data_IF_374151247287
#
_entry.id   IF_374151247287
#
_cell.length_a   1.000
_cell.length_b   1.000
_cell.length_c   1.000
_cell.angle_alpha   90.00
_cell.angle_beta   90.00
_cell.angle_gamma   90.00
#
_symmetry.space_group_name_H-M   'P 1'
#
loop_
_entity.id
_entity.type
_entity.pdbx_description
1 polymer ?
#
# COMPACT_ATOMS: atom_id res chain seq x y z
N UNK A 1 1.14 20.87 12.45
CA UNK A 1 2.39 20.62 11.83
C UNK A 1 3.43 19.10 11.56
N UNK A 2 1.69 18.42 10.90
CA UNK A 2 1.67 17.17 10.73
C UNK A 2 2.38 16.81 9.55
N UNK A 3 2.29 17.61 8.79
CA UNK A 3 2.48 17.23 6.98
C UNK A 3 4.63 17.11 7.18
N UNK A 4 4.86 17.84 8.18
CA UNK A 4 6.61 17.49 7.92
C UNK A 4 7.30 16.65 8.48
N UNK A 5 6.41 15.87 9.03
CA UNK A 5 7.40 14.22 9.55
C UNK A 5 6.37 12.86 8.98
N UNK A 6 5.39 13.47 8.23
CA UNK A 6 5.03 12.15 7.35
C UNK A 6 5.45 12.46 6.15
N UNK A 7 5.87 13.27 5.36
CA UNK A 7 6.69 13.77 4.17
C UNK A 7 7.85 13.02 4.22
N UNK A 8 8.88 13.12 4.93
CA UNK A 8 10.42 12.54 5.50
C UNK A 8 10.66 11.22 5.03
N UNK A 9 9.28 10.63 6.13
CA UNK A 9 8.92 9.18 6.61
C UNK A 9 8.79 8.57 5.34
N UNK A 10 7.20 9.36 4.60
CA UNK A 10 6.95 8.54 3.45
C UNK A 10 7.92 8.57 2.27
N UNK A 11 8.57 9.58 1.91
CA UNK A 11 10.04 9.36 0.78
C UNK A 11 10.63 8.17 0.78
N UNK A 12 11.53 7.95 2.31
CA UNK A 12 12.36 7.09 2.73
C UNK A 12 11.69 5.91 2.82
N UNK A 13 10.57 5.86 3.31
CA UNK A 13 9.68 4.08 3.38
C UNK A 13 8.96 3.61 2.03
N UNK A 14 8.72 4.22 1.42
CA UNK A 14 7.39 4.28 0.15
C UNK A 14 8.34 3.39 -0.51
N UNK A 15 9.16 4.22 -1.29
CA UNK A 15 9.96 2.76 -2.75
C UNK A 15 10.56 1.79 -1.78
N UNK A 16 10.83 1.30 -0.74
CA UNK A 16 11.04 -0.04 -0.01
C UNK A 16 9.85 -0.81 0.25
N UNK A 17 9.02 -0.27 0.62
CA UNK A 17 8.07 -1.50 0.49
C UNK A 17 7.23 -1.62 -0.65
N UNK A 18 7.22 -0.98 -1.36
CA UNK A 18 6.92 -1.32 -3.15
C UNK A 18 7.43 -2.88 -3.06
N UNK A 19 8.94 -2.07 -3.36
CA UNK A 19 10.26 -3.20 -4.24
C UNK A 19 9.84 -4.07 -3.23
N UNK A 20 9.91 -4.60 -1.32
CA UNK A 20 9.28 -5.38 -0.98
C UNK A 20 8.38 -6.60 -1.14
N UNK A 21 6.99 -5.56 -1.60
CA UNK A 21 6.04 -6.16 -1.65
C UNK A 21 5.65 -6.39 -3.17
N UNK A 22 6.48 -6.08 -3.88
CA UNK A 22 6.32 -6.71 -5.57
C UNK A 22 7.24 -8.25 -5.20
N UNK A 23 8.86 -8.18 -4.81
CA UNK A 23 9.42 -9.19 -4.53
C UNK A 23 8.49 -10.21 -3.98
N UNK A 24 7.75 -10.28 -2.69
CA UNK A 24 7.00 -11.18 -2.73
C UNK A 24 5.48 -11.81 -3.42
N UNK A 25 4.83 -10.59 -4.10
CA UNK A 25 3.54 -11.25 -4.72
C UNK A 25 4.58 -11.42 -6.60
N UNK A 26 5.28 -11.08 -7.20
CA UNK A 26 5.64 -11.10 -7.92
C UNK A 26 4.99 -10.07 -8.90
N UNK A 27 4.61 -9.07 -8.61
CA UNK A 27 3.55 -8.23 -9.26
C UNK A 27 3.47 -6.51 -9.07
N UNK A 28 4.34 -5.84 -9.51
CA UNK A 28 5.25 -4.60 -8.96
C UNK A 28 3.74 -3.78 -9.25
N UNK A 29 2.78 -4.17 -9.64
CA UNK A 29 1.49 -2.76 -10.29
C UNK A 29 0.82 -3.09 -9.17
N UNK A 30 -0.11 -3.91 -8.73
CA UNK A 30 -0.44 -4.67 -7.12
C UNK A 30 0.44 -4.12 -6.26
N UNK A 31 1.66 -3.98 -6.24
CA UNK A 31 2.01 -4.17 -4.82
C UNK A 31 2.37 -2.26 -4.66
N UNK A 32 2.01 -1.77 -5.94
CA UNK A 32 2.53 -0.54 -5.92
C UNK A 32 1.52 0.35 -5.29
N UNK A 33 0.18 -0.02 -5.80
CA UNK A 33 -1.16 0.36 -5.48
C UNK A 33 -1.58 -0.15 -3.92
N UNK A 34 -0.77 -0.99 -3.92
CA UNK A 34 -1.38 -1.36 -2.15
C UNK A 34 -0.92 -0.52 -0.93
N UNK A 35 0.53 -0.08 -1.60
CA UNK A 35 1.49 0.36 -0.72
C UNK A 35 0.97 2.18 -0.74
N UNK A 36 0.70 2.38 -1.76
CA UNK A 36 -0.30 3.59 -2.01
C UNK A 36 -0.99 3.63 -1.08
N UNK A 37 -2.38 2.97 -1.15
CA UNK A 37 -3.36 2.87 -0.39
C UNK A 37 -3.40 2.86 1.45
N UNK A 38 -2.39 2.05 1.41
CA UNK A 38 -1.53 1.67 2.91
C UNK A 38 -0.77 2.97 3.45
N UNK A 39 -0.06 3.79 2.65
CA UNK A 39 0.14 5.14 2.95
C UNK A 39 -0.83 6.76 2.98
N UNK A 40 -1.72 6.02 2.20
CA UNK A 40 -3.02 7.13 2.75
C UNK A 40 -3.98 7.01 3.94
N UNK A 41 -3.66 5.56 4.19
CA UNK A 41 -4.95 5.47 5.37
C UNK A 41 -3.89 5.68 6.47
N UNK A 42 -2.44 5.59 6.49
CA UNK A 42 -0.92 6.01 7.37
C UNK A 42 -1.60 7.55 7.44
N UNK A 43 -1.38 8.64 5.84
CA UNK A 43 -1.71 10.27 6.79
C UNK A 43 -2.98 10.41 7.56
N UNK A 44 -3.96 9.77 6.98
CA UNK A 44 -4.99 10.13 7.69
C UNK A 44 -5.44 9.65 8.93
N UNK A 45 -4.60 8.84 9.66
CA UNK A 45 -3.97 8.64 11.02
C UNK A 45 -3.05 9.02 11.62
N UNK A 46 -2.09 10.16 11.24
CA UNK A 46 -0.71 10.18 11.37
C UNK A 46 -0.66 9.94 12.79
N UNK A 47 -1.50 11.00 13.46
CA UNK A 47 -1.08 11.01 15.06
C UNK A 47 -1.07 9.92 15.61
N UNK A 48 -1.78 8.90 15.29
CA UNK A 48 -1.42 7.89 16.12
C UNK A 48 -0.78 6.71 15.30
N UNK A 49 -0.46 6.72 14.11
CA UNK A 49 0.64 6.02 13.37
C UNK A 49 2.19 6.30 13.77
N UNK A 50 2.38 7.31 13.73
CA UNK A 50 3.52 8.11 14.16
C UNK A 50 3.85 7.69 15.82
N UNK A 51 3.19 7.37 16.31
CA UNK A 51 3.02 7.43 18.07
C UNK A 51 3.65 5.83 18.06
N UNK A 52 3.15 4.63 17.53
CA UNK A 52 3.12 3.83 17.70
C UNK A 52 4.72 3.04 17.27
N UNK A 53 5.61 2.07 18.01
CA UNK A 53 6.32 1.37 18.24
C UNK A 53 7.01 1.16 16.60
N UNK A 54 6.26 0.89 15.94
CA UNK A 54 6.41 0.73 14.34
C UNK A 54 5.46 0.98 13.42
N UNK A 55 5.50 2.35 12.71
CA UNK A 55 4.86 3.20 11.50
C UNK A 55 5.24 2.10 10.60
N UNK A 56 6.45 2.13 9.99
CA UNK A 56 6.44 1.03 8.89
C UNK A 56 6.10 -0.27 9.02
N UNK A 57 6.13 -1.30 10.42
CA UNK A 57 5.40 -2.25 10.27
C UNK A 57 4.03 -2.35 10.58
N UNK A 58 3.04 -1.43 10.62
CA UNK A 58 1.73 -1.25 10.97
C UNK A 58 1.37 -0.99 9.25
N UNK A 59 2.45 0.18 8.90
CA UNK A 59 1.99 -0.01 7.33
C UNK A 59 2.18 -0.49 6.10
N UNK A 60 3.24 -1.84 6.21
CA UNK A 60 3.20 -3.18 6.08
C UNK A 60 2.58 -4.18 5.96
N UNK A 61 1.84 -4.01 7.29
CA UNK A 61 0.74 -4.88 7.28
C UNK A 61 -0.84 -4.44 6.83
N UNK A 62 -0.75 -3.36 6.25
CA UNK A 62 -1.65 -2.72 5.84
C UNK A 62 -1.94 -2.99 4.50
N UNK A 63 -0.54 -2.39 4.09
CA UNK A 63 -0.42 -3.04 2.55
C UNK A 63 -0.04 -4.53 2.14
N UNK A 64 0.26 -5.15 3.21
CA UNK A 64 -0.28 -6.77 2.78
C UNK A 64 -1.88 -7.21 2.64
N UNK A 65 -2.15 -6.37 3.47
CA UNK A 65 -3.84 -7.05 3.84
C UNK A 65 -4.90 -6.00 2.39
N UNK A 66 -4.39 -5.35 2.08
CA UNK A 66 -4.74 -4.54 0.45
C UNK A 66 -4.17 -5.41 -1.09
N UNK A 67 -2.98 -6.15 -0.36
CA UNK A 67 -2.53 -6.66 -1.58
C UNK A 67 -3.56 -8.21 -1.88
N UNK A 68 -3.92 -9.12 -0.02
CA UNK A 68 -4.51 -10.12 -0.26
C UNK A 68 -6.04 -9.70 -0.44
N UNK A 69 -6.72 -8.75 -0.84
CA UNK A 69 -7.81 -8.16 -0.62
C UNK A 69 -8.15 -8.38 -2.39
N UNK A 70 -6.93 -7.74 -2.84
CA UNK A 70 -7.36 -7.51 -4.34
C UNK A 70 -6.77 -8.37 -5.23
N UNK A 71 -6.20 -9.87 -4.50
CA UNK A 71 -5.79 -10.87 -5.29
C UNK A 71 -6.93 -11.56 -5.01
N UNK A 72 -7.84 -12.00 -3.92
CA UNK A 72 -9.08 -12.45 -4.07
C UNK A 72 -10.30 -11.58 -4.80
N UNK A 73 -10.65 -10.39 -5.25
CA UNK A 73 -11.20 -9.83 -5.67
C UNK A 73 -10.97 -9.62 -7.05
N UNK A 74 -9.70 -9.89 -7.48
CA UNK A 74 -9.98 -10.48 -8.75
C UNK A 74 -10.03 -11.37 -9.33
N UNK A 75 -9.77 -12.68 -8.61
CA UNK A 75 -10.92 -13.94 -8.57
C UNK A 75 -12.34 -13.85 -8.70
N UNK A 76 -12.48 -12.58 -8.09
CA UNK A 76 -14.42 -12.25 -8.70
C UNK A 76 -14.93 -11.65 -9.58
N UNK A 77 -13.47 -10.71 -9.91
CA UNK A 77 -13.91 -9.50 -11.24
C UNK A 77 -13.01 -9.34 -11.91
N UNK A 78 -12.28 -10.59 -12.55
CA UNK A 78 -11.48 -10.78 -13.51
C UNK A 78 -13.10 -11.00 -15.11
N UNK A 79 -14.31 -10.82 -15.09
CA UNK A 79 -15.04 -11.28 -16.27
C UNK A 79 -15.39 -9.77 -16.92
N UNK A 80 -15.25 -8.94 -16.23
CA UNK A 80 -15.62 -7.20 -16.78
C UNK A 80 -15.07 -6.34 -17.32
N UNK A 81 -13.60 -6.34 -17.52
CA UNK A 81 -12.50 -5.78 -17.65
C UNK A 81 -11.76 -6.03 -19.31
N UNK A 82 -11.79 -7.07 -19.62
CA UNK A 82 -11.64 -7.65 -21.10
C UNK A 82 -12.10 -7.44 -22.46
N UNK A 83 -13.10 -6.09 -22.00
CA UNK A 83 -13.95 -5.36 -23.51
C UNK A 83 -13.99 -3.98 -23.39
N UNK A 84 -12.88 -3.47 -22.89
CA UNK A 84 -13.22 -1.82 -23.66
C UNK A 84 -12.34 -0.97 -24.20
N UNK A 85 -11.24 -2.15 -24.98
CA UNK A 85 -10.45 -1.24 -26.28
C UNK A 85 -11.28 -1.73 -27.60
N UNK A 86 -11.57 -0.73 -27.91
CA UNK A 86 -11.64 -0.54 -29.83
C UNK A 86 -11.60 0.33 -29.94
#
# INVERSE_FOLDING_TARGET
MMGREFEPWYRAEHPRLVVSLALACGRMDLAAEAVDEAFVRALERWDRVSAMASPTGWTYRVALNCLRRRERSCAGTAALAAGADT
#
